data_IF_782843109251
#
_entry.id   IF_782843109251
#
_cell.length_a   1.000
_cell.length_b   1.000
_cell.length_c   1.000
_cell.angle_alpha   90.00
_cell.angle_beta   90.00
_cell.angle_gamma   90.00
#
_symmetry.space_group_name_H-M   'P 1'
#
loop_
_entity.id
_entity.type
_entity.pdbx_description
1 polymer ?
#
# COMPACT_ATOMS: atom_id res chain seq x y z
N UNK A 1 0.03 -13.45 -7.39
CA UNK A 1 -1.20 -12.62 -6.84
C UNK A 1 -0.67 -12.71 -5.45
N UNK A 2 -0.34 -11.77 -5.14
CA UNK A 2 0.31 -11.82 -3.86
C UNK A 2 -0.50 -10.76 -2.88
N UNK A 3 -0.80 -10.86 -1.56
CA UNK A 3 -1.71 -10.33 -0.54
C UNK A 3 -1.07 -8.28 -0.38
N UNK A 4 -2.31 -7.94 -0.82
CA UNK A 4 -2.43 -6.71 -0.58
C UNK A 4 -1.10 -5.79 1.04
N UNK A 5 -1.30 -6.64 1.76
CA UNK A 5 -0.62 -6.53 3.17
C UNK A 5 1.04 -6.18 2.53
N UNK A 6 1.63 -7.18 1.80
CA UNK A 6 3.24 -7.63 1.14
C UNK A 6 3.24 -6.45 0.31
N UNK A 7 2.25 -6.36 -0.78
CA UNK A 7 2.80 -5.94 -1.89
C UNK A 7 3.09 -4.28 -1.73
N UNK A 8 1.91 -4.19 -0.33
CA UNK A 8 2.11 -2.59 0.08
C UNK A 8 3.69 -1.89 0.53
N UNK A 9 4.23 -3.37 1.48
CA UNK A 9 5.35 -3.33 1.96
C UNK A 9 6.86 -3.78 1.21
N UNK A 10 6.26 -4.46 -0.04
CA UNK A 10 7.34 -4.60 -1.24
C UNK A 10 7.69 -2.94 -2.04
N UNK A 11 6.55 -2.69 -2.13
CA UNK A 11 6.59 -1.33 -2.61
C UNK A 11 6.53 0.30 -2.47
N UNK A 12 7.06 -0.58 -1.14
CA UNK A 12 7.67 0.94 -0.13
C UNK A 12 6.60 1.87 0.48
N UNK A 13 5.46 1.51 0.29
CA UNK A 13 4.34 2.21 0.38
C UNK A 13 4.17 2.22 1.86
N UNK A 14 4.38 0.89 2.88
CA UNK A 14 4.30 0.83 4.16
C UNK A 14 5.43 0.24 4.40
N UNK A 15 5.86 0.94 5.75
CA UNK A 15 6.59 0.39 6.45
C UNK A 15 6.99 -1.28 7.43
N UNK A 16 5.77 -1.70 7.24
CA UNK A 16 5.88 -2.83 8.02
C UNK A 16 4.32 -3.71 7.47
N UNK A 17 3.92 -5.36 7.46
CA UNK A 17 2.81 -5.48 7.33
C UNK A 17 1.51 -4.96 8.34
N UNK A 18 1.94 -4.58 9.35
CA UNK A 18 0.99 -3.79 10.69
C UNK A 18 0.73 -2.72 9.86
N UNK A 19 1.84 -1.84 9.48
CA UNK A 19 1.34 -0.24 9.06
C UNK A 19 0.42 -0.18 7.72
N UNK A 20 0.16 -1.25 6.98
CA UNK A 20 -0.59 -1.45 6.05
C UNK A 20 -1.91 -2.13 6.51
N UNK A 21 -1.65 -3.10 7.33
CA UNK A 21 -3.30 -3.06 8.05
C UNK A 21 -3.72 -2.01 8.27
N UNK A 22 -3.52 -0.81 9.03
CA UNK A 22 -3.60 0.06 9.46
C UNK A 22 -4.25 0.83 8.52
N UNK A 23 -3.37 1.06 7.58
CA UNK A 23 -3.61 2.09 6.41
C UNK A 23 -4.34 1.41 5.92
N UNK A 24 -5.06 0.22 5.29
CA UNK A 24 -6.21 -0.67 4.72
C UNK A 24 -7.40 -0.13 5.70
N UNK A 25 -7.18 -0.53 6.78
CA UNK A 25 -8.20 -0.40 8.15
C UNK A 25 -8.78 1.06 7.81
N UNK A 26 -7.93 2.00 8.30
CA UNK A 26 -8.25 3.45 7.99
C UNK A 26 -8.83 3.86 6.87
N UNK A 27 -9.08 3.21 5.44
CA UNK A 27 -9.58 3.34 4.64
C UNK A 27 -8.72 4.00 3.51
N UNK A 28 -7.21 4.50 4.11
CA UNK A 28 -5.89 5.07 3.68
C UNK A 28 -5.30 4.74 2.24
N UNK A 29 -5.74 3.00 1.64
CA UNK A 29 -5.67 2.78 0.95
C UNK A 29 -6.04 2.52 -0.41
N UNK A 30 -5.79 2.66 -1.20
CA UNK A 30 -6.92 2.48 -2.85
C UNK A 30 -5.50 1.32 -3.59
N UNK A 31 -6.44 0.80 -4.31
CA UNK A 31 -6.61 -0.18 -5.86
C UNK A 31 -6.66 -0.16 -6.69
N UNK A 32 -6.00 -0.40 -7.35
CA UNK A 32 -6.75 -0.12 -8.95
C UNK A 32 -6.82 -1.98 -9.53
N UNK A 33 -8.21 -2.03 -9.76
CA UNK A 33 -8.49 -3.56 -9.90
C UNK A 33 -9.07 -3.14 -11.38
N UNK A 34 -8.54 -3.69 -12.22
CA UNK A 34 -8.93 -3.50 -13.95
C UNK A 34 -9.75 -2.64 -14.06
N UNK A 35 -8.83 -1.00 -13.91
CA UNK A 35 -8.96 -0.05 -14.15
C UNK A 35 -9.80 1.00 -13.39
N UNK A 36 -9.96 0.56 -12.48
CA UNK A 36 -11.29 1.07 -11.13
C UNK A 36 -10.40 1.19 -10.06
N UNK A 37 -9.80 2.01 -9.36
CA UNK A 37 -9.25 2.59 -8.05
C UNK A 37 -10.83 2.17 -6.77
N UNK A 38 -10.60 1.50 -6.22
CA UNK A 38 -11.11 1.15 -5.11
C UNK A 38 -10.66 0.92 -3.80
N UNK A 39 -11.27 1.52 -2.43
CA UNK A 39 -10.55 1.72 -1.41
C UNK A 39 -10.15 0.20 -0.59
N UNK A 40 -9.03 -0.30 -0.11
CA UNK A 40 -9.15 -1.54 0.02
C UNK A 40 -9.69 -2.33 1.22
N UNK A 41 -10.80 -3.12 1.25
CA UNK A 41 -11.29 -3.60 2.67
C UNK A 41 -10.56 -4.28 3.01
N UNK A 42 -9.94 -4.90 2.76
CA UNK A 42 -9.09 -6.18 3.45
C UNK A 42 -7.68 -6.38 3.19
N UNK A 43 -7.01 -6.25 4.05
CA UNK A 43 -5.33 -6.80 3.81
C UNK A 43 -5.17 -7.51 3.40
N UNK A 44 -5.15 -8.72 3.38
CA UNK A 44 -5.31 -9.90 3.18
C UNK A 44 -5.91 -10.32 2.07
N UNK A 45 -6.11 -9.36 1.07
CA UNK A 45 -7.31 -9.15 -0.29
C UNK A 45 -5.88 -9.97 -1.15
N UNK A 46 -5.98 -10.80 -2.26
CA UNK A 46 -5.45 -11.15 -3.11
C UNK A 46 -5.62 -10.44 -4.41
N UNK A 47 -4.35 -9.46 -4.77
CA UNK A 47 -4.38 -8.74 -6.15
C UNK A 47 -3.36 -9.00 -6.87
N UNK A 48 -2.96 -8.70 -8.09
CA UNK A 48 -2.29 -8.79 -9.02
C UNK A 48 -1.34 -7.76 -8.63
N UNK A 49 0.48 -8.38 -8.75
CA UNK A 49 1.21 -7.51 -8.09
C UNK A 49 1.51 -6.23 -9.65
N UNK A 50 0.61 -6.72 -10.62
CA UNK A 50 0.71 -5.35 -11.42
C UNK A 50 -0.25 -4.29 -11.42
N UNK A 51 -1.31 -4.05 -10.33
CA UNK A 51 -2.23 -3.43 -9.86
C UNK A 51 -1.72 -1.74 -9.11
N UNK A 52 -1.87 -1.04 -9.61
CA UNK A 52 -1.46 0.17 -9.17
C UNK A 52 -2.27 0.48 -7.74
N UNK A 53 -1.19 0.96 -6.77
CA UNK A 53 -1.50 1.00 -5.31
C UNK A 53 -1.19 2.22 -5.31
N UNK A 54 -2.35 3.05 -4.53
CA UNK A 54 -2.21 4.73 -4.00
C UNK A 54 -2.22 4.73 -2.54
N UNK A 55 -1.43 5.24 -1.97
CA UNK A 55 -1.56 4.77 -0.27
C UNK A 55 -1.36 6.63 0.08
N UNK A 56 -2.17 7.16 0.99
CA UNK A 56 -1.91 8.34 1.81
C UNK A 56 -1.49 7.98 2.45
N UNK A 57 0.35 8.47 2.43
CA UNK A 57 0.97 7.89 4.49
C UNK A 57 0.63 8.92 4.72
N UNK A 58 0.68 8.88 6.18
CA UNK A 58 0.98 10.36 7.46
C UNK A 58 2.37 10.57 6.35
N UNK A 59 2.45 12.28 5.98
CA UNK A 59 3.45 12.39 5.98
C UNK A 59 4.64 12.49 6.99
N UNK A 60 5.25 11.55 7.41
CA UNK A 60 6.26 11.18 7.82
C UNK A 60 7.37 12.08 7.05
N UNK A 61 7.93 13.20 7.48
CA UNK A 61 9.30 14.13 7.05
C UNK A 61 10.21 13.24 7.17
N UNK A 62 11.07 12.65 5.93
CA UNK A 62 12.33 11.65 6.62
C UNK A 62 12.81 11.89 4.61
N UNK A 63 13.45 13.18 4.88
CA UNK A 63 14.54 13.16 4.34
C UNK A 63 15.31 11.82 3.92
N UNK A 64 15.16 11.49 2.87
CA UNK A 64 16.12 10.67 2.13
C UNK A 64 17.21 11.39 2.36
N UNK A 65 18.64 10.47 2.88
CA UNK A 65 20.13 11.04 2.29
C UNK A 65 20.38 10.66 1.04
N UNK A 66 20.46 11.61 0.08
CA UNK A 66 21.29 11.64 -1.20
C UNK A 66 22.30 10.13 -1.23
N UNK A 67 21.78 9.45 -2.14
CA UNK A 67 21.98 8.15 -2.76
C UNK A 67 23.57 8.96 -3.81
N UNK A 68 24.86 8.82 -3.34
CA UNK A 68 26.27 9.02 -3.74
C UNK A 68 26.81 7.51 -3.84
#
# INVERSE_FOLDING_TARGET
MTRLDQLLVQRELANSRTHAKKLIDAGRVMVSDGGTLQPARKAGQSIPEDCALEVTPYRKTSMFPERA
#
